data_IF_969849467805
#
_entry.id   IF_969849467805
#
_cell.length_a   1.000
_cell.length_b   1.000
_cell.length_c   1.000
_cell.angle_alpha   90.00
_cell.angle_beta   90.00
_cell.angle_gamma   90.00
#
_symmetry.space_group_name_H-M   'P 1'
#
loop_
_entity.id
_entity.type
_entity.pdbx_description
1 polymer ?
#
# COMPACT_ATOMS: atom_id res chain seq x y z
N UNK A 1 30.55 -26.84 4.53
CA UNK A 1 31.18 -26.23 3.61
C UNK A 1 30.12 -25.73 2.64
N UNK A 2 29.60 -24.35 2.27
CA UNK A 2 28.20 -24.38 1.75
C UNK A 2 28.79 -23.64 0.41
N UNK A 3 29.05 -24.71 -0.47
CA UNK A 3 29.52 -24.44 -2.04
C UNK A 3 28.52 -23.31 -2.45
N UNK A 4 28.83 -22.33 -2.36
CA UNK A 4 27.77 -20.89 -2.88
C UNK A 4 27.84 -21.41 -4.53
N UNK A 5 27.11 -22.16 -5.39
CA UNK A 5 26.80 -22.02 -6.44
C UNK A 5 26.78 -20.91 -7.19
N UNK A 6 27.67 -20.40 -7.70
CA UNK A 6 27.70 -19.09 -8.45
C UNK A 6 26.34 -19.52 -9.86
N UNK A 7 25.22 -19.02 -9.82
CA UNK A 7 24.81 -18.94 -10.52
C UNK A 7 25.13 -18.26 -11.80
N UNK A 8 25.52 -18.47 -12.63
CA UNK A 8 26.29 -18.05 -13.65
C UNK A 8 25.26 -16.93 -14.26
N UNK A 9 24.73 -15.93 -14.07
CA UNK A 9 23.70 -14.93 -14.62
C UNK A 9 23.96 -14.63 -15.78
N UNK A 10 22.74 -14.83 -16.61
CA UNK A 10 22.51 -14.73 -18.26
C UNK A 10 23.26 -13.28 -18.41
N UNK A 11 23.12 -13.10 -19.63
CA UNK A 11 23.83 -11.51 -19.87
C UNK A 11 22.53 -10.80 -19.51
N UNK A 12 21.12 -11.09 -19.85
CA UNK A 12 19.66 -10.64 -20.06
C UNK A 12 19.61 -10.03 -18.40
N UNK A 13 19.68 -11.10 -17.47
CA UNK A 13 19.49 -10.56 -15.71
C UNK A 13 20.80 -9.65 -15.41
N UNK A 14 22.22 -9.39 -15.98
CA UNK A 14 22.74 -8.76 -15.62
C UNK A 14 22.13 -7.12 -16.10
N UNK A 15 21.54 -6.96 -17.53
CA UNK A 15 21.21 -5.98 -18.35
C UNK A 15 20.13 -5.73 -17.12
N UNK A 16 18.78 -6.38 -16.95
CA UNK A 16 18.10 -6.35 -15.76
C UNK A 16 18.40 -6.01 -14.54
N UNK A 17 19.44 -6.07 -13.77
CA UNK A 17 19.87 -5.98 -12.76
C UNK A 17 20.67 -4.42 -12.65
N UNK A 18 21.04 -3.76 -13.69
CA UNK A 18 21.80 -2.60 -14.30
C UNK A 18 20.54 -2.05 -14.44
N UNK A 19 19.85 -2.46 -15.05
CA UNK A 19 17.98 -0.70 -15.76
C UNK A 19 17.70 -0.98 -14.22
N UNK A 20 17.72 -2.10 -12.89
CA UNK A 20 17.03 -1.67 -12.04
C UNK A 20 17.76 -0.62 -11.27
N UNK A 21 19.37 -1.00 -11.08
CA UNK A 21 20.32 -0.39 -10.32
C UNK A 21 19.80 1.00 -11.09
N UNK A 22 19.77 1.58 -12.08
CA UNK A 22 19.60 3.09 -12.57
C UNK A 22 18.52 3.54 -11.79
N UNK A 23 17.22 2.36 -12.32
CA UNK A 23 16.21 3.28 -11.62
C UNK A 23 15.79 3.80 -9.95
N UNK A 24 14.85 5.20 -10.13
CA UNK A 24 14.88 5.48 -8.87
C UNK A 24 13.78 4.87 -8.10
N UNK A 25 14.12 5.12 -6.72
CA UNK A 25 13.63 4.63 -5.63
C UNK A 25 12.94 5.25 -4.96
N UNK A 26 11.35 5.26 -4.59
CA UNK A 26 10.52 6.38 -3.63
C UNK A 26 9.80 5.19 -2.87
N UNK A 27 9.29 5.75 -1.77
CA UNK A 27 8.62 5.36 -0.44
C UNK A 27 7.51 5.17 -0.74
N UNK A 28 6.29 3.78 -0.91
CA UNK A 28 4.98 3.88 -0.65
C UNK A 28 4.22 5.10 0.29
N UNK A 29 3.57 5.99 0.19
CA UNK A 29 3.41 6.92 0.98
C UNK A 29 2.17 6.31 1.95
N UNK A 30 1.82 5.10 1.76
CA UNK A 30 0.75 4.82 2.84
C UNK A 30 1.65 3.55 3.73
N UNK A 31 2.09 2.73 3.12
CA UNK A 31 2.93 1.60 3.96
C UNK A 31 4.58 2.10 4.04
N UNK A 32 4.89 3.47 3.87
CA UNK A 32 6.45 3.37 3.94
C UNK A 32 7.93 2.74 3.38
N UNK A 33 7.28 1.52 3.09
CA UNK A 33 7.96 0.49 2.06
C UNK A 33 8.94 1.43 0.66
N UNK A 34 9.76 0.83 0.29
CA UNK A 34 10.64 1.07 -0.69
C UNK A 34 10.47 0.73 -2.04
N UNK A 35 9.35 1.10 -3.12
CA UNK A 35 9.73 0.45 -4.23
C UNK A 35 10.07 1.26 -5.11
N UNK A 36 10.48 0.24 -6.85
CA UNK A 36 10.54 1.45 -8.15
C UNK A 36 9.78 2.11 -8.24
N UNK A 37 10.02 3.07 -9.01
CA UNK A 37 9.12 4.09 -8.88
C UNK A 37 8.23 3.44 -10.55
N UNK A 38 8.78 2.55 -11.11
CA UNK A 38 7.65 1.75 -11.77
C UNK A 38 6.47 1.46 -11.38
N UNK A 39 6.87 0.47 -10.20
CA UNK A 39 6.58 -0.50 -9.54
C UNK A 39 5.15 0.23 -8.55
N UNK A 40 5.38 1.49 -8.80
CA UNK A 40 4.53 2.51 -7.96
C UNK A 40 3.23 2.94 -8.92
N UNK A 41 2.32 2.07 -9.37
CA UNK A 41 1.01 2.19 -9.93
C UNK A 41 -0.21 3.21 -9.80
N UNK A 42 -0.57 3.59 -8.53
CA UNK A 42 -1.00 4.34 -7.47
C UNK A 42 -1.07 5.49 -7.19
N UNK A 43 -1.86 6.20 -7.67
CA UNK A 43 -1.45 7.57 -7.36
C UNK A 43 -2.84 8.50 -6.69
N UNK A 44 -3.13 8.32 -5.48
CA UNK A 44 -4.14 8.87 -4.91
C UNK A 44 -3.12 10.01 -4.05
N UNK A 45 -4.43 10.95 -3.60
CA UNK A 45 -4.76 12.32 -2.55
C UNK A 45 -4.15 12.71 -1.25
N UNK A 46 -3.46 13.11 -0.83
CA UNK A 46 -2.75 12.61 0.46
C UNK A 46 -3.38 12.78 1.57
N UNK A 47 -4.72 14.10 0.89
CA UNK A 47 -5.94 13.76 1.99
C UNK A 47 -6.57 12.23 2.60
N UNK A 48 -6.85 11.32 1.57
CA UNK A 48 -7.30 10.23 1.37
C UNK A 48 -6.20 8.88 2.33
N UNK A 49 -4.93 9.58 2.28
CA UNK A 49 -3.77 8.42 2.78
C UNK A 49 -4.34 9.19 4.70
N UNK A 50 -4.22 10.09 4.93
CA UNK A 50 -4.42 10.68 6.15
C UNK A 50 -6.37 10.43 6.87
N UNK A 51 -6.87 10.25 5.76
CA UNK A 51 -8.62 9.43 6.10
C UNK A 51 -8.27 8.49 6.59
N UNK A 52 -7.61 7.39 5.83
CA UNK A 52 -7.26 6.06 5.80
C UNK A 52 -6.38 5.75 7.10
N UNK A 53 -5.32 6.55 7.20
CA UNK A 53 -4.80 6.20 8.37
C UNK A 53 -5.49 6.81 9.77
N UNK A 54 -6.40 7.61 9.82
CA UNK A 54 -7.01 8.02 10.94
C UNK A 54 -8.05 6.89 11.04
N UNK A 55 -8.33 6.23 9.85
CA UNK A 55 -9.51 5.09 10.57
C UNK A 55 -8.90 4.00 10.81
N UNK A 56 -7.90 3.51 10.49
CA UNK A 56 -6.71 2.87 11.00
C UNK A 56 -6.32 3.31 12.73
N UNK A 57 -6.76 4.49 13.15
CA UNK A 57 -6.09 4.58 14.53
C UNK A 57 -4.38 5.26 14.52
N UNK A 58 -4.12 5.21 13.36
CA UNK A 58 -2.66 5.53 13.31
C UNK A 58 -2.94 7.42 13.75
N UNK A 59 -2.35 8.31 14.81
CA UNK A 59 -2.62 9.10 15.09
C UNK A 59 -2.06 10.03 14.12
N UNK A 60 -2.33 10.58 13.30
CA UNK A 60 -1.71 12.11 12.43
C UNK A 60 -1.45 13.17 13.01
N UNK A 61 -2.03 13.35 14.63
CA UNK A 61 -1.90 14.42 15.04
C UNK A 61 -0.63 14.80 15.78
N UNK A 62 0.45 13.71 15.99
CA UNK A 62 1.64 13.39 16.65
C UNK A 62 2.79 14.87 15.13
N UNK A 63 2.40 15.48 15.88
CA UNK A 63 3.28 16.40 15.48
C UNK A 63 1.89 18.11 14.72
N UNK A 64 2.36 19.34 15.34
CA UNK A 64 1.34 20.24 15.14
C UNK A 64 1.68 21.07 14.20
N UNK A 65 1.33 20.37 12.46
CA UNK A 65 0.91 20.94 11.48
C UNK A 65 -0.34 20.19 10.69
N UNK A 66 -1.00 20.22 10.92
CA UNK A 66 -1.95 19.94 9.69
C UNK A 66 -1.66 20.25 7.77
N UNK A 67 -1.34 19.31 6.86
CA UNK A 67 -0.65 19.90 5.87
C UNK A 67 -1.13 21.02 5.35
N UNK A 68 -1.16 22.31 4.56
CA UNK A 68 -1.29 23.60 4.21
C UNK A 68 -2.52 22.76 3.14
N UNK A 69 -3.58 23.22 3.21
CA UNK A 69 -4.62 22.86 2.18
C UNK A 69 -4.12 22.22 0.67
N UNK A 70 -3.19 23.07 0.06
CA UNK A 70 -2.95 22.51 -1.39
C UNK A 70 -2.28 21.13 -0.95
N UNK A 71 -1.50 20.83 0.30
CA UNK A 71 -0.83 19.76 -0.06
C UNK A 71 -2.02 18.42 0.25
N UNK A 72 -2.96 18.76 0.89
CA UNK A 72 -3.72 17.87 0.86
C UNK A 72 -4.42 17.09 -0.58
N UNK A 73 -4.23 18.03 -1.70
CA UNK A 73 -4.73 17.21 -2.88
C UNK A 73 -3.59 16.86 -3.82
N UNK A 74 -2.38 17.14 -3.19
CA UNK A 74 -0.95 16.34 -3.72
C UNK A 74 -1.67 14.75 -3.98
N UNK A 75 -1.04 14.40 -5.55
CA UNK A 75 -1.23 12.78 -6.01
C UNK A 75 0.29 12.49 -5.09
N UNK A 76 0.40 11.64 -4.25
CA UNK A 76 1.49 10.55 -3.73
C UNK A 76 0.83 8.74 -4.37
N UNK A 77 2.07 8.75 -4.61
CA UNK A 77 2.41 7.08 -5.52
C UNK A 77 1.96 6.06 -4.30
N UNK A 78 1.62 5.33 -4.44
CA UNK A 78 1.47 3.88 -3.22
C UNK A 78 1.60 2.73 -4.47
N UNK A 79 1.86 1.59 -3.31
CA UNK A 79 2.10 0.31 -4.04
C UNK A 79 0.67 -0.11 -4.46
N UNK A 80 1.07 -1.51 -5.70
CA UNK A 80 -0.29 -2.06 -6.10
C UNK A 80 -0.75 -3.03 -4.61
N UNK A 81 -0.26 -3.43 -3.47
CA UNK A 81 -1.01 -3.90 -2.97
C UNK A 81 -1.96 -2.53 -1.79
N UNK A 82 -1.28 -1.22 -1.61
CA UNK A 82 -1.89 -0.73 -1.09
C UNK A 82 -3.06 0.24 -1.85
N UNK A 83 -3.00 0.05 -3.12
CA UNK A 83 -4.54 -0.04 -3.76
C UNK A 83 -5.43 -0.11 -3.91
N UNK A 84 -5.69 -1.51 -2.76
CA UNK A 84 -6.90 -2.29 -2.41
C UNK A 84 -7.28 -1.34 -1.47
N UNK A 85 -7.07 -0.77 -0.74
CA UNK A 85 -7.41 0.48 0.16
C UNK A 85 -8.45 1.41 -0.32
N UNK A 86 -8.17 1.69 -1.28
CA UNK A 86 -8.95 2.37 -2.02
C UNK A 86 -9.63 2.30 -3.11
N UNK A 87 -9.91 1.59 -4.19
CA UNK A 87 -10.58 0.98 -4.83
C UNK A 87 -11.94 1.20 -4.56
N UNK A 88 -13.04 1.71 -5.13
CA UNK A 88 -13.99 2.20 -4.86
C UNK A 88 -14.87 1.09 -5.31
N UNK A 89 -14.94 -0.23 -5.49
CA UNK A 89 -15.55 -1.48 -6.17
C UNK A 89 -15.81 -1.87 -4.99
N UNK A 90 -16.23 -1.58 -3.85
CA UNK A 90 -16.53 -1.75 -2.49
C UNK A 90 -15.95 -3.41 -1.69
N UNK A 91 -15.42 -4.26 -3.10
CA UNK A 91 -14.60 -5.27 -2.46
C UNK A 91 -14.00 -5.19 -1.02
N UNK A 92 -13.11 -4.50 -0.57
CA UNK A 92 -12.50 -4.40 0.08
C UNK A 92 -13.52 -3.65 1.84
N UNK A 93 -14.46 -3.06 1.26
CA UNK A 93 -15.52 -2.55 2.32
C UNK A 93 -15.85 -4.01 2.85
N UNK A 94 -16.69 -5.04 1.58
CA UNK A 94 -17.57 -5.69 1.93
C UNK A 94 -16.62 -6.83 3.01
N UNK A 95 -15.53 -7.37 1.71
CA UNK A 95 -14.26 -8.01 2.75
C UNK A 95 -13.87 -8.03 4.48
N UNK A 96 -13.68 -6.72 4.53
CA UNK A 96 -13.61 -6.11 5.87
C UNK A 96 -14.71 -6.24 6.77
N UNK A 97 -15.81 -6.07 6.36
CA UNK A 97 -17.01 -5.97 6.78
C UNK A 97 -17.42 -7.33 7.57
N UNK A 98 -17.24 -8.43 6.31
CA UNK A 98 -17.58 -9.55 6.23
C UNK A 98 -16.58 -10.45 7.61
N UNK A 99 -15.32 -9.69 7.62
CA UNK A 99 -14.44 -10.30 8.37
C UNK A 99 -14.52 -9.65 10.16
N UNK A 100 -15.00 -8.38 9.65
CA UNK A 100 -15.59 -7.98 10.81
C UNK A 100 -16.86 -8.75 11.82
N UNK A 101 -17.80 -9.15 10.54
CA UNK A 101 -18.83 -9.98 11.47
C UNK A 101 -18.23 -11.09 11.86
N UNK A 102 -17.16 -12.23 11.21
CA UNK A 102 -16.71 -13.33 11.66
C UNK A 102 -15.99 -13.16 12.65
N UNK A 103 -15.30 -11.66 13.24
CA UNK A 103 -15.00 -12.20 14.64
C UNK A 103 -15.82 -11.66 15.86
N UNK A 104 -17.00 -11.02 15.61
CA UNK A 104 -17.82 -10.89 16.34
C UNK A 104 -19.15 -12.00 16.34
N UNK A 105 -18.18 -13.30 16.24
CA UNK A 105 -19.35 -14.72 16.22
C UNK A 105 -20.33 -15.15 16.17
N UNK A 106 -21.24 -14.45 15.11
CA UNK A 106 -22.41 -14.40 14.83
C UNK A 106 -22.96 -13.91 13.63
N UNK A 107 -23.12 -15.02 12.34
CA UNK A 107 -23.55 -14.85 11.22
C UNK A 107 -24.51 -14.88 11.32
N UNK A 108 -25.17 -13.81 10.49
CA UNK A 108 -26.18 -12.43 10.10
C UNK A 108 -27.40 -13.48 9.55
N UNK A 109 -26.67 -14.57 8.66
CA UNK A 109 -27.48 -15.90 8.10
C UNK A 109 -28.42 -16.66 8.94
N UNK A 110 -27.73 -16.49 10.15
CA UNK A 110 -28.92 -17.42 11.08
C UNK A 110 -29.89 -16.47 11.91
N UNK A 111 -29.87 -15.23 11.56
CA UNK A 111 -31.24 -14.30 12.64
C UNK A 111 -32.24 -14.12 11.80
N UNK A 112 -32.54 -14.61 10.62
CA UNK A 112 -33.98 -15.14 10.04
C UNK A 112 -34.63 -16.11 10.75
N UNK A 113 -34.99 -15.43 12.02
CA UNK A 113 -36.92 -16.69 12.64
C UNK A 113 -37.90 -15.72 12.97
#
# INVERSE_FOLDING_TARGET
MSQKTQEVLTQEEINLRVRQGLQRRKKCALCTQIFYVNELPGAITHKSILELRQKWGMDVRRGEYMPPPSQLYKREEICIFCMQFFDTTGSMQTQQKLLASTRDGISPALTLR
#
